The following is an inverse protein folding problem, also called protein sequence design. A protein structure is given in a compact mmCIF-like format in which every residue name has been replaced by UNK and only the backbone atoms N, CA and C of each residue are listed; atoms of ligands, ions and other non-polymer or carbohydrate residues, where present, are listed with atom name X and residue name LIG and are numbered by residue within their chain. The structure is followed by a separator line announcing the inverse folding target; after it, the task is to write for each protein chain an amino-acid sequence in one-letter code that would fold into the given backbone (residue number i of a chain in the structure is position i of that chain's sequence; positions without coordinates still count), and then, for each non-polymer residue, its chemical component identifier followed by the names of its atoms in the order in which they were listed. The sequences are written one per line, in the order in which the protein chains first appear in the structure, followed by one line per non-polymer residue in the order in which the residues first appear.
data_IF_697494137793
#
_entry.id   IF_697494137793
#
_cell.length_a   1.000
_cell.length_b   1.000
_cell.length_c   1.000
_cell.angle_alpha   90.00
_cell.angle_beta   90.00
_cell.angle_gamma   90.00
#
_symmetry.space_group_name_H-M   'P 1'
#
loop_
_entity.id
_entity.type
_entity.pdbx_description
1 polymer ?
#
# COMPACT_ATOMS: atom_id res chain seq x y z
N UNK A 1 21.85 -21.85 19.67
CA UNK A 1 21.28 -20.63 18.85
C UNK A 1 19.90 -20.00 19.02
N UNK A 2 20.40 -18.94 19.89
CA UNK A 2 19.44 -17.78 19.95
C UNK A 2 19.01 -17.44 18.67
N UNK A 3 18.29 -17.11 18.08
CA UNK A 3 17.70 -16.35 16.64
C UNK A 3 17.37 -14.71 17.83
N UNK A 4 18.03 -13.88 17.09
CA UNK A 4 18.46 -12.57 17.97
C UNK A 4 17.34 -12.24 17.84
N UNK A 5 16.57 -11.35 18.74
CA UNK A 5 14.89 -10.84 18.96
C UNK A 5 14.72 -9.50 17.78
N UNK A 6 15.75 -8.97 17.24
CA UNK A 6 15.63 -8.52 16.23
C UNK A 6 15.53 -8.84 14.97
N UNK A 7 15.65 -10.02 14.63
CA UNK A 7 15.96 -11.11 13.44
C UNK A 7 14.66 -11.62 13.08
N UNK A 8 13.90 -11.70 14.64
CA UNK A 8 12.37 -12.20 14.75
C UNK A 8 11.75 -11.37 14.00
N UNK A 9 11.67 -10.07 15.14
CA UNK A 9 11.01 -8.80 14.14
C UNK A 9 11.15 -7.96 13.27
N UNK A 10 12.24 -8.29 12.19
CA UNK A 10 12.85 -8.12 11.28
C UNK A 10 11.63 -9.27 10.41
N UNK A 11 11.79 -10.45 9.95
CA UNK A 11 10.87 -11.36 9.53
C UNK A 11 9.47 -10.91 9.98
N UNK A 12 9.08 -10.54 10.68
CA UNK A 12 8.03 -10.34 11.13
C UNK A 12 7.05 -8.93 10.65
N UNK A 13 7.84 -8.02 10.49
CA UNK A 13 7.85 -7.13 9.54
C UNK A 13 7.34 -6.95 8.21
N UNK A 14 8.29 -7.92 7.54
CA UNK A 14 8.54 -7.83 6.36
C UNK A 14 7.17 -8.61 5.95
N UNK A 15 7.09 -10.02 7.18
CA UNK A 15 5.28 -10.74 6.84
C UNK A 15 4.14 -9.44 7.03
N UNK A 16 4.23 -8.66 7.72
CA UNK A 16 2.96 -7.51 7.75
C UNK A 16 3.12 -6.58 6.34
N UNK A 17 4.37 -6.41 6.17
CA UNK A 17 4.43 -5.18 4.55
C UNK A 17 3.96 -6.24 3.38
N UNK A 18 4.66 -7.14 3.14
CA UNK A 18 3.73 -8.24 2.18
C UNK A 18 2.29 -8.14 2.41
N UNK A 19 1.89 -8.59 3.44
CA UNK A 19 0.23 -8.67 3.56
C UNK A 19 -0.70 -7.40 3.14
N UNK A 20 -0.30 -6.20 3.71
CA UNK A 20 -0.33 -4.26 3.44
C UNK A 20 -0.31 -4.55 1.84
N UNK A 21 1.25 -4.62 1.35
CA UNK A 21 1.15 -4.83 -0.11
C UNK A 21 0.03 -5.58 -0.85
N UNK A 22 -0.10 -6.92 -0.40
CA UNK A 22 -1.41 -7.39 -1.09
C UNK A 22 -2.53 -6.96 -1.05
N UNK A 23 -2.88 -6.48 0.13
CA UNK A 23 -4.47 -5.44 0.31
C UNK A 23 -4.53 -4.28 -0.28
N UNK A 24 -3.11 -3.82 -0.50
CA UNK A 24 -3.14 -2.64 -1.64
C UNK A 24 -3.35 -2.48 -2.92
N UNK A 25 -2.92 -3.84 -3.24
CA UNK A 25 -3.03 -3.89 -4.89
C UNK A 25 -4.64 -4.16 -5.05
N UNK A 26 -4.73 -5.38 -3.89
CA UNK A 26 -6.63 -5.63 -4.17
C UNK A 26 -7.39 -4.25 -3.98
N UNK A 27 -7.35 -3.56 -3.64
CA UNK A 27 -7.67 -1.88 -3.08
C UNK A 27 -7.28 -1.17 -4.28
N UNK A 28 -6.80 -1.18 -4.91
CA UNK A 28 -6.35 -0.50 -6.64
C UNK A 28 -6.82 -1.07 -7.66
N UNK A 29 -6.83 -2.24 -7.43
CA UNK A 29 -7.93 -3.30 -8.40
C UNK A 29 -9.40 -2.99 -8.16
N UNK A 30 -9.67 -2.88 -7.02
CA UNK A 30 -11.44 -2.57 -6.75
C UNK A 30 -11.26 -1.23 -7.34
N UNK A 31 -10.87 -0.14 -7.06
CA UNK A 31 -11.14 1.30 -7.68
C UNK A 31 -11.01 1.23 -8.96
N UNK A 32 -9.97 0.39 -9.73
CA UNK A 32 -10.07 0.61 -11.19
C UNK A 32 -11.34 -0.06 -11.73
N UNK A 33 -11.66 -0.93 -11.17
CA UNK A 33 -13.11 -1.67 -11.27
C UNK A 33 -14.28 -0.88 -11.57
N UNK A 34 -14.63 -0.26 -10.03
CA UNK A 34 -15.21 0.69 -9.71
C UNK A 34 -15.29 2.11 -10.85
N UNK A 35 -13.97 2.73 -11.44
CA UNK A 35 -14.18 3.52 -12.67
C UNK A 35 -14.29 2.94 -14.02
N UNK A 36 -13.99 1.61 -14.07
CA UNK A 36 -14.42 0.91 -15.29
C UNK A 36 -15.90 0.73 -15.36
N UNK A 37 -16.54 0.64 -14.52
CA UNK A 37 -18.01 0.30 -14.32
C UNK A 37 -18.97 1.66 -14.08
N UNK A 38 -18.56 2.76 -14.11
CA UNK A 38 -18.76 4.32 -13.89
C UNK A 38 -18.56 4.77 -15.04
N UNK A 39 -17.90 4.22 -15.98
CA UNK A 39 -17.35 4.33 -17.69
C UNK A 39 -18.58 3.98 -18.48
N UNK A 40 -18.63 2.38 -17.70
CA UNK A 40 -20.03 1.64 -18.92
C UNK A 40 -21.15 2.81 -18.39
N UNK A 41 -21.89 3.10 -17.40
CA UNK A 41 -22.97 3.66 -17.38
C UNK A 41 -22.98 5.11 -17.96
N UNK A 42 -21.54 5.97 -17.57
CA UNK A 42 -21.41 7.07 -19.10
C UNK A 42 -21.97 6.56 -20.05
N UNK A 43 -21.36 5.65 -20.88
CA UNK A 43 -21.79 4.43 -22.23
C UNK A 43 -23.16 4.06 -22.56
N UNK A 44 -23.60 3.54 -21.59
CA UNK A 44 -25.15 3.33 -21.61
C UNK A 44 -26.09 4.63 -22.18
N UNK A 45 -25.71 5.85 -21.51
CA UNK A 45 -26.12 6.88 -21.05
C UNK A 45 -25.90 7.42 -22.32
N UNK A 46 -25.10 7.56 -22.95
CA UNK A 46 -24.79 8.51 -24.52
C UNK A 46 -24.92 6.98 -25.55
N UNK A 47 -25.39 5.97 -25.41
CA UNK A 47 -26.53 5.16 -26.38
C UNK A 47 -27.65 5.25 -26.06
N UNK A 48 -28.35 5.67 -24.97
CA UNK A 48 -29.64 5.48 -24.97
C UNK A 48 -30.13 7.14 -25.38
N UNK A 49 -29.52 7.83 -24.88
CA UNK A 49 -29.24 8.82 -25.75
C UNK A 49 -29.83 9.00 -27.58
N UNK A 50 -28.35 8.40 -27.89
CA UNK A 50 -27.98 8.74 -29.38
C UNK A 50 -29.32 7.94 -30.01
N UNK A 51 -29.81 6.64 -29.24
CA UNK A 51 -31.27 6.22 -29.34
C UNK A 51 -32.27 6.61 -29.74
N UNK A 52 -32.43 7.41 -28.77
CA UNK A 52 -33.87 8.56 -28.53
C UNK A 52 -33.55 9.84 -29.38
N UNK A 53 -32.27 10.14 -30.09
CA UNK A 53 -32.24 11.06 -30.66
C UNK A 53 -32.03 11.05 -32.45
N UNK A 54 -32.15 9.64 -32.39
CA UNK A 54 -32.33 9.10 -34.17
C UNK A 54 -33.34 10.07 -34.53
N UNK A 55 -32.97 10.79 -35.81
CA UNK A 55 -34.44 11.07 -36.39
C UNK A 55 -35.22 10.30 -37.46
N UNK A 56 -34.90 9.15 -36.95
CA UNK A 56 -35.68 7.68 -37.54
C UNK A 56 -36.10 7.15 -36.51
N UNK A 57 -36.05 7.62 -35.04
CA UNK A 57 -37.01 7.22 -33.75
C UNK A 57 -37.96 7.83 -33.49
N UNK A 58 -39.18 6.82 -33.33
CA UNK A 58 -40.69 7.31 -33.03
C UNK A 58 -40.65 7.57 -31.90
N UNK A 59 -42.04 8.60 -31.53
CA UNK A 59 -42.53 8.97 -29.94
C UNK A 59 -42.27 7.98 -28.91
N UNK A 60 -42.53 6.57 -29.38
CA UNK A 60 -42.07 5.57 -28.48
C UNK A 60 -40.76 5.72 -27.94
N UNK A 61 -39.59 5.80 -28.73
CA UNK A 61 -38.13 5.43 -28.52
C UNK A 61 -38.23 6.53 -27.07
N UNK A 62 -38.90 8.17 -27.38
CA UNK A 62 -38.35 9.30 -26.95
C UNK A 62 -38.61 8.70 -25.31
N UNK A 63 -40.18 8.68 -25.41
CA UNK A 63 -40.93 7.94 -23.76
C UNK A 63 -40.09 7.18 -23.42
N UNK A 64 -39.63 6.26 -23.96
CA UNK A 64 -39.01 4.86 -23.41
C UNK A 64 -37.61 5.59 -22.55
N UNK A 65 -36.95 6.20 -23.43
CA UNK A 65 -35.49 6.76 -22.71
C UNK A 65 -36.10 7.98 -21.42
N UNK A 66 -37.45 8.68 -21.38
CA UNK A 66 -37.62 9.54 -21.10
C UNK A 66 -37.91 8.82 -19.61
N UNK A 67 -38.35 7.83 -19.33
CA UNK A 67 -39.09 6.48 -18.60
C UNK A 67 -37.68 6.20 -18.12
N UNK A 68 -36.87 5.93 -18.79
CA UNK A 68 -35.20 5.25 -18.21
C UNK A 68 -34.54 6.12 -17.76
N UNK A 69 -34.18 7.42 -18.40
CA UNK A 69 -33.17 8.99 -17.79
C UNK A 69 -33.22 8.69 -16.08
N UNK A 70 -34.44 8.90 -15.69
CA UNK A 70 -34.13 8.53 -13.62
C UNK A 70 -33.27 7.73 -13.39
N UNK A 71 -33.63 6.10 -13.92
CA UNK A 71 -32.78 5.17 -13.54
C UNK A 71 -31.04 5.03 -13.64
N UNK A 72 -31.66 5.60 -15.71
CA UNK A 72 -29.45 5.42 -15.63
C UNK A 72 -28.87 6.59 -15.04
N UNK A 73 -29.42 7.84 -14.05
CA UNK A 73 -29.19 8.92 -13.69
C UNK A 73 -28.48 8.28 -11.96
N UNK A 74 -29.31 7.40 -11.30
CA UNK A 74 -29.60 6.74 -10.73
C UNK A 74 -28.24 5.96 -10.69
N UNK A 75 -27.95 5.34 -11.37
CA UNK A 75 -27.10 3.98 -11.81
C UNK A 75 -25.43 5.21 -11.85
N UNK A 76 -25.51 5.99 -12.89
CA UNK A 76 -24.40 6.71 -12.63
C UNK A 76 -23.98 7.22 -11.51
N UNK A 77 -25.32 8.03 -10.79
CA UNK A 77 -25.14 8.62 -9.38
C UNK A 77 -24.20 7.47 -8.01
N UNK A 78 -25.05 5.86 -8.45
CA UNK A 78 -24.29 5.08 -7.24
C UNK A 78 -22.99 4.65 -7.72
N UNK A 79 -22.82 4.53 -9.35
CA UNK A 79 -21.34 4.11 -9.55
C UNK A 79 -20.40 5.35 -9.29
N UNK A 80 -20.84 6.53 -9.20
CA UNK A 80 -19.95 7.57 -8.76
C UNK A 80 -19.62 7.14 -6.90
N UNK A 81 -20.71 6.95 -6.06
CA UNK A 81 -20.73 7.09 -4.90
C UNK A 81 -19.31 5.23 -4.79
N UNK A 82 -20.06 4.72 -5.52
CA UNK A 82 -18.72 3.44 -5.51
C UNK A 82 -17.32 3.64 -5.50
N UNK A 83 -17.10 4.24 -6.36
CA UNK A 83 -15.77 5.16 -7.33
C UNK A 83 -15.03 5.98 -6.10
N UNK A 84 -16.02 7.05 -4.96
CA UNK A 84 -15.27 7.32 -3.97
C UNK A 84 -14.88 6.38 -3.05
N UNK A 85 -15.92 5.49 -2.82
CA UNK A 85 -15.59 4.68 -1.44
C UNK A 85 -14.46 3.73 -1.74
N UNK A 86 -14.72 3.27 -2.97
CA UNK A 86 -13.22 2.84 -3.43
C UNK A 86 -11.73 3.25 -3.03
N UNK A 87 -12.00 4.92 -3.62
CA UNK A 87 -10.38 5.91 -2.94
C UNK A 87 -10.07 5.99 -1.78
N UNK A 88 -11.25 6.01 -0.95
CA UNK A 88 -11.20 6.32 0.63
C UNK A 88 -10.70 4.37 0.87
N UNK A 89 -11.27 3.73 0.88
CA UNK A 89 -10.49 2.20 1.13
C UNK A 89 -8.73 2.22 0.75
N UNK A 90 -8.86 2.63 -0.73
CA UNK A 90 -7.22 2.94 -1.04
C UNK A 90 -6.12 3.83 -0.36
N UNK A 91 -7.04 5.24 0.15
CA UNK A 91 -6.71 5.94 0.85
C UNK A 91 -5.90 5.29 2.20
N UNK A 92 -6.76 4.98 2.79
CA UNK A 92 -6.56 4.46 4.25
C UNK A 92 -5.79 3.16 4.09
N UNK A 93 -5.71 2.44 2.96
CA UNK A 93 -4.77 0.90 2.92
C UNK A 93 -3.31 1.52 2.77
N UNK A 94 -3.19 2.40 1.83
CA UNK A 94 -2.17 3.47 1.89
C UNK A 94 -1.41 4.04 2.89
N UNK A 95 -2.43 4.46 4.16
CA UNK A 95 -1.32 5.20 4.72
C UNK A 95 -0.97 4.02 5.71
N UNK A 96 -1.51 2.60 5.89
CA UNK A 96 -1.51 1.44 6.67
C UNK A 96 0.11 0.71 6.03
N UNK A 97 0.10 1.20 4.65
CA UNK A 97 0.99 0.63 3.58
C UNK A 97 2.49 1.46 4.43
N UNK A 98 2.57 2.82 4.41
CA UNK A 98 3.50 3.44 4.45
C UNK A 98 4.07 2.95 5.80
N UNK A 99 3.20 3.27 6.90
CA UNK A 99 3.48 2.67 8.30
C UNK A 99 4.12 1.44 8.22
N UNK A 100 3.97 0.33 7.41
CA UNK A 100 4.37 -1.22 7.78
C UNK A 100 6.03 -0.62 6.95
N UNK A 101 6.05 0.15 6.12
CA UNK A 101 7.44 0.69 5.74
C UNK A 101 8.42 1.06 6.75
N UNK A 102 8.17 1.96 7.29
CA UNK A 102 8.58 2.35 8.09
C UNK A 102 8.92 1.77 9.64
N UNK A 103 7.61 1.27 10.13
CA UNK A 103 8.23 0.12 10.94
C UNK A 103 9.47 -0.44 10.89
N UNK A 104 9.15 -1.20 9.26
CA UNK A 104 10.55 -2.31 8.90
C UNK A 104 11.79 -1.53 8.64
N UNK A 105 11.58 -0.14 8.04
CA UNK A 105 12.85 0.25 8.09
C UNK A 105 13.47 0.90 9.10
N UNK A 106 12.62 1.14 10.10
CA UNK A 106 13.09 1.26 11.88
C UNK A 106 13.78 0.13 11.91
N UNK A 107 13.08 -1.04 12.02
CA UNK A 107 13.82 -2.25 12.57
C UNK A 107 15.34 -2.58 12.13
N UNK A 108 15.30 -2.31 10.68
CA UNK A 108 16.60 -2.52 10.21
C UNK A 108 17.91 -1.59 10.38
N UNK A 109 17.29 -0.14 11.05
CA UNK A 109 18.43 0.96 11.41
C UNK A 109 18.53 0.47 13.03
N UNK A 110 17.91 -0.04 13.55
CA UNK A 110 17.86 -0.75 14.98
C UNK A 110 19.48 -2.16 14.76
N UNK A 111 18.91 -2.95 13.89
CA UNK A 111 19.82 -4.19 13.15
C UNK A 111 21.01 -3.75 12.88
N UNK A 112 21.29 -1.91 12.18
CA UNK A 112 22.72 -1.92 12.24
C UNK A 112 23.31 -1.27 13.24
N UNK A 113 22.40 -0.29 14.19
CA UNK A 113 23.01 -0.13 15.51
C UNK A 113 23.89 -1.18 16.40
N UNK A 114 23.20 -2.12 16.22
CA UNK A 114 23.33 -2.90 16.98
C UNK A 114 24.64 -3.70 16.67
N UNK A 115 24.81 -4.16 15.59
CA UNK A 115 25.94 -4.74 14.82
C UNK A 115 27.39 -3.28 15.13
N UNK A 116 27.01 -2.19 14.84
CA UNK A 116 27.60 -1.69 15.19
C UNK A 116 28.37 -0.81 16.76
N UNK A 117 27.60 -1.77 17.27
CA UNK A 117 28.03 -1.48 18.93
C UNK A 117 28.88 -2.66 18.86
N UNK A 118 28.44 -3.91 18.53
CA UNK A 118 28.75 -5.28 18.58
C UNK A 118 30.70 -5.06 18.30
N UNK A 119 30.49 -4.51 16.71
CA UNK A 119 31.87 -4.35 16.39
C UNK A 119 32.61 -3.11 17.53
N UNK A 120 32.20 -1.88 17.55
CA UNK A 120 33.12 -1.11 18.52
C UNK A 120 33.39 -1.74 19.70
N UNK A 121 32.59 -2.28 20.66
CA UNK A 121 33.15 -3.39 21.66
C UNK A 121 34.22 -4.36 21.56
N UNK A 122 33.83 -5.53 20.27
CA UNK A 122 35.13 -6.14 19.82
C UNK A 122 36.19 -5.53 19.87
N UNK A 123 36.18 -4.48 19.00
CA UNK A 123 37.85 -3.57 18.80
C UNK A 123 38.04 -2.51 19.99
N UNK A 124 37.77 -2.35 20.74
CA UNK A 124 37.66 -2.23 22.34
C UNK A 124 38.40 -2.96 22.95
N UNK A 125 37.81 -4.38 23.13
CA UNK A 125 38.60 -5.28 23.55
C UNK A 125 39.79 -5.60 23.17
N UNK A 126 39.62 -5.79 21.96
CA UNK A 126 41.33 -6.36 21.58
C UNK A 126 42.56 -4.99 21.99
N UNK A 127 41.73 -3.80 21.67
CA UNK A 127 42.62 -2.67 22.09
C UNK A 127 43.43 -2.89 23.51
N UNK A 128 42.33 -3.44 24.71
CA UNK A 128 42.95 -3.57 25.63
C UNK A 128 43.78 -4.64 26.20
N UNK A 129 43.43 -5.78 25.39
CA UNK A 129 44.21 -6.41 25.46
C UNK A 129 45.67 -6.26 24.87
N UNK A 130 45.96 -6.04 23.71
CA UNK A 130 47.19 -5.12 22.76
C UNK A 130 47.83 -4.17 23.74
N UNK A 131 46.99 -3.15 25.25
CA UNK A 131 47.62 -2.37 25.86
C UNK A 131 48.35 -3.03 26.81
N UNK A 132 47.42 -4.08 27.23
CA UNK A 132 48.07 -5.13 28.84
C UNK A 132 49.35 -5.72 28.10
N UNK A 133 49.27 -6.14 26.68
CA UNK A 133 50.52 -6.93 26.39
C UNK A 133 51.66 -6.15 26.19
N UNK A 134 51.09 -4.66 25.50
CA UNK A 134 52.56 -3.51 25.88
C UNK A 134 53.02 -3.19 27.11
N UNK A 135 52.30 -3.05 28.12
CA UNK A 135 52.53 -2.78 29.72
C UNK A 135 53.33 -3.97 29.90
N UNK A 136 52.89 -5.25 30.31
CA UNK A 136 54.10 -6.09 29.84
C UNK A 136 54.99 -6.46 29.81
N UNK A 137 55.64 -5.91 28.29
CA UNK A 137 56.30 -6.29 27.52
C UNK A 137 57.83 -4.63 28.25
N UNK A 138 56.80 -3.98 28.80
CA UNK A 138 57.37 -2.38 28.98
C UNK A 138 57.60 -3.02 30.52
N UNK A 139 57.81 -3.29 31.40
CA UNK A 139 58.12 -3.96 32.64
C UNK A 139 58.81 -4.89 32.99
N UNK A 140 59.09 -5.72 31.78
CA UNK A 140 60.31 -6.87 31.48
C UNK A 140 61.45 -6.22 31.08
N UNK A 141 61.53 -4.97 31.06
CA UNK A 141 62.68 -4.61 30.12
C UNK A 141 63.04 -3.17 31.34
#
# INVERSE_FOLDING_TARGET
MRQMPLEVLRRLRRHELADVEKAFGEAVAREAAAETALGQRHQDLLMEQKLASDPLADDRAVEAFSRWLPVGQRAISEAQERCRQAAIDRDCIRSALLMAQAALKAVEKLEEKQQWEIQQHLLRKEQAVLDELALRQRNLQ
#
